data_IF_535447947384
#
_entry.id   IF_535447947384
#
_cell.length_a   1.000
_cell.length_b   1.000
_cell.length_c   1.000
_cell.angle_alpha   90.00
_cell.angle_beta   90.00
_cell.angle_gamma   90.00
#
_symmetry.space_group_name_H-M   'P 1'
#
loop_
_entity.id
_entity.type
_entity.pdbx_description
1 polymer ?
#
# COMPACT_ATOMS: atom_id res chain seq x y z
N UNK A 1 -12.00 -9.97 -8.22
CA UNK A 1 -10.88 -9.70 -8.25
C UNK A 1 -10.65 -9.29 -6.72
N UNK A 2 -9.51 -9.53 -5.73
CA UNK A 2 -9.23 -9.26 -4.73
C UNK A 2 -8.96 -7.71 -4.67
N UNK A 3 -9.45 -6.92 -3.62
CA UNK A 3 -8.73 -5.91 -3.15
C UNK A 3 -7.26 -6.35 -2.29
N UNK A 4 -6.46 -6.01 -3.10
CA UNK A 4 -4.75 -5.21 -3.04
C UNK A 4 -4.69 -5.13 -1.58
N UNK A 5 -4.29 -5.93 -0.13
CA UNK A 5 -3.86 -5.46 0.97
C UNK A 5 -2.75 -4.78 0.79
N UNK A 6 -1.58 -4.48 0.12
CA UNK A 6 -0.84 -3.81 -0.22
C UNK A 6 -0.84 -3.45 -1.65
N UNK A 7 0.21 -2.74 -1.82
CA UNK A 7 0.85 -1.84 -3.35
C UNK A 7 2.21 -1.83 -3.59
N UNK A 8 2.55 -2.00 -4.88
CA UNK A 8 4.21 -1.89 -4.92
C UNK A 8 4.44 -0.39 -5.03
N UNK A 9 5.55 -0.25 -4.26
CA UNK A 9 6.33 1.15 -4.09
C UNK A 9 7.61 1.36 -4.46
N UNK A 10 8.27 2.38 -4.99
CA UNK A 10 9.46 2.73 -5.13
C UNK A 10 10.25 2.79 -3.91
N UNK A 11 11.68 2.96 -3.51
CA UNK A 11 12.26 3.12 -2.51
C UNK A 11 11.89 4.68 -1.66
N UNK A 12 11.34 5.61 -3.03
CA UNK A 12 11.03 6.97 -2.57
C UNK A 12 9.70 6.95 -1.90
N UNK A 13 9.07 5.99 -1.11
CA UNK A 13 7.73 5.52 -1.31
C UNK A 13 6.35 5.88 -1.67
N UNK A 14 6.86 6.37 -3.05
CA UNK A 14 5.72 6.07 -3.90
C UNK A 14 5.20 5.42 -4.72
N UNK A 15 3.86 5.17 -5.18
CA UNK A 15 3.29 3.80 -5.68
C UNK A 15 3.98 4.00 -7.72
N UNK A 16 3.94 2.75 -7.28
CA UNK A 16 5.01 2.64 -9.08
C UNK A 16 3.50 1.59 -10.41
N UNK A 17 3.69 2.15 -11.36
CA UNK A 17 3.17 0.74 -12.41
C UNK A 17 4.38 0.12 -13.03
N UNK A 18 3.27 -1.09 -13.24
CA UNK A 18 4.10 -2.24 -14.11
C UNK A 18 4.40 -1.74 -15.44
N UNK A 19 5.56 -1.91 -16.12
CA UNK A 19 6.69 -1.66 -17.29
C UNK A 19 6.79 -2.55 -18.15
N UNK A 20 6.26 -3.27 -18.82
CA UNK A 20 6.78 -4.78 -19.42
C UNK A 20 7.27 -5.84 -18.18
N UNK A 21 8.49 -5.99 -18.21
CA UNK A 21 9.49 -6.69 -17.31
C UNK A 21 9.60 -6.15 -15.98
N UNK A 22 10.24 -4.98 -15.74
CA UNK A 22 9.75 -3.71 -14.81
C UNK A 22 8.84 -2.95 -13.80
N UNK A 23 9.35 -2.15 -13.17
CA UNK A 23 8.10 -1.12 -12.44
C UNK A 23 8.58 0.34 -13.21
N UNK A 24 7.90 1.11 -13.30
CA UNK A 24 8.07 2.77 -13.82
C UNK A 24 7.59 4.04 -12.08
N UNK A 25 8.57 4.52 -11.78
CA UNK A 25 8.44 5.14 -10.92
C UNK A 25 8.23 6.79 -11.13
N UNK A 26 6.93 6.97 -11.40
CA UNK A 26 6.77 8.25 -11.85
C UNK A 26 7.14 9.87 -11.05
N UNK A 27 7.46 9.49 -9.53
CA UNK A 27 8.06 10.48 -8.52
C UNK A 27 9.90 10.81 -8.75
N UNK A 28 10.67 9.55 -9.22
CA UNK A 28 11.74 9.25 -9.65
C UNK A 28 12.50 9.38 -10.54
N UNK A 29 11.41 9.50 -12.07
CA UNK A 29 11.51 9.13 -13.25
C UNK A 29 12.54 7.92 -13.85
N UNK A 30 12.65 6.82 -13.38
CA UNK A 30 13.18 5.65 -13.58
C UNK A 30 12.41 4.73 -13.59
N UNK A 31 13.01 3.82 -13.88
CA UNK A 31 12.75 2.45 -13.99
C UNK A 31 13.21 1.06 -13.10
N UNK A 32 12.09 0.47 -12.29
CA UNK A 32 13.13 -0.06 -11.20
C UNK A 32 12.47 -1.89 -11.33
N UNK A 33 13.37 -2.50 -10.79
CA UNK A 33 13.01 -4.00 -10.88
C UNK A 33 12.38 -4.39 -9.70
N UNK A 34 13.12 -4.32 -8.59
CA UNK A 34 12.84 -4.18 -7.21
C UNK A 34 11.02 -3.45 -6.63
N UNK A 35 10.51 -3.65 -6.11
CA UNK A 35 9.28 -2.90 -5.38
C UNK A 35 9.62 -3.29 -3.47
N UNK A 36 9.26 -2.45 -3.46
CA UNK A 36 8.83 -2.20 -1.88
C UNK A 36 7.58 -2.13 -1.58
N UNK A 37 6.79 -3.80 -1.05
CA UNK A 37 5.29 -3.77 -0.70
C UNK A 37 5.30 -2.90 0.45
N UNK A 38 3.57 -1.86 0.20
CA UNK A 38 3.43 -0.56 1.31
C UNK A 38 2.02 -1.24 0.81
N UNK A 39 1.57 -1.08 2.84
CA UNK A 39 0.60 -1.19 3.10
C UNK A 39 -1.07 -0.46 2.68
N UNK A 40 -1.76 -1.08 1.94
CA UNK A 40 -3.25 -0.51 1.79
C UNK A 40 -4.74 -1.39 2.00
N UNK A 41 -4.79 -1.39 3.69
CA UNK A 41 -5.64 -2.23 3.74
C UNK A 41 -7.03 -1.36 3.96
N UNK A 42 -7.97 -1.97 3.49
CA UNK A 42 -9.19 -1.75 3.44
C UNK A 42 -9.83 -2.39 5.31
N UNK A 43 -9.85 -1.27 6.20
CA UNK A 43 -10.95 -2.21 6.70
C UNK A 43 -12.68 -1.28 7.25
N UNK A 44 -13.12 -2.27 8.06
CA UNK A 44 -14.21 -1.90 8.60
C UNK A 44 -14.41 -1.79 10.30
N UNK A 45 -14.59 -0.66 10.29
CA UNK A 45 -14.72 -0.50 12.19
C UNK A 45 -16.54 0.09 12.12
N UNK A 46 -16.65 -1.02 13.84
CA UNK A 46 -18.02 -0.17 13.69
C UNK A 46 -17.84 -0.06 15.64
N UNK A 47 -19.02 1.02 16.02
CA UNK A 47 -18.96 1.05 17.40
C UNK A 47 -20.35 0.93 17.88
N UNK A 48 -20.85 -0.56 17.31
CA UNK A 48 -22.28 -1.03 17.70
C UNK A 48 -23.41 -0.22 17.13
N UNK A 49 -23.46 0.97 16.86
CA UNK A 49 -24.82 1.66 15.88
C UNK A 49 -24.29 1.81 14.76
N UNK A 50 -23.47 2.13 14.17
CA UNK A 50 -22.89 2.77 12.84
C UNK A 50 -21.51 1.83 12.20
N UNK A 51 -21.43 1.25 11.12
CA UNK A 51 -20.04 0.79 10.47
C UNK A 51 -19.44 2.15 9.55
N UNK A 52 -18.23 2.15 9.63
CA UNK A 52 -17.32 3.02 8.79
C UNK A 52 -16.30 2.31 8.46
N UNK A 53 -15.90 3.06 6.47
CA UNK A 53 -15.09 2.11 6.13
C UNK A 53 -13.27 3.30 6.24
N UNK A 54 -12.29 2.37 6.34
CA UNK A 54 -11.06 3.08 6.35
C UNK A 54 -9.95 2.49 5.71
N UNK A 55 -9.68 3.21 4.77
CA UNK A 55 -8.04 2.55 4.26
C UNK A 55 -6.79 2.89 4.99
N UNK A 56 -6.15 1.63 5.52
CA UNK A 56 -4.99 2.79 6.46
C UNK A 56 -4.02 1.85 5.59
N UNK A 57 -2.47 2.85 5.88
CA UNK A 57 -1.85 2.92 5.30
C UNK A 57 -0.62 2.22 6.14
N UNK A 58 0.65 2.46 5.86
CA UNK A 58 1.93 1.62 6.41
C UNK A 58 2.00 2.10 8.39
N UNK A 59 2.05 3.67 8.31
CA UNK A 59 2.18 4.09 9.81
C UNK A 59 1.02 3.48 10.57
N UNK A 60 0.09 3.59 10.23
CA UNK A 60 -1.44 3.39 10.97
C UNK A 60 -1.32 1.39 11.21
N UNK A 61 -1.38 1.03 10.20
CA UNK A 61 -1.21 -0.26 10.08
C UNK A 61 -0.03 -1.16 10.81
N UNK A 62 1.11 -0.58 11.04
CA UNK A 62 2.02 -0.70 11.28
C UNK A 62 1.85 -0.77 13.08
N UNK A 63 1.49 0.87 13.51
CA UNK A 63 1.78 1.19 14.94
C UNK A 63 0.02 -0.16 14.97
N UNK A 64 -0.78 -0.87 14.26
CA UNK A 64 -1.92 -1.09 15.04
C UNK A 64 -1.60 -2.88 14.97
N UNK A 65 -0.85 -3.33 14.08
CA UNK A 65 -0.13 -4.79 13.68
C UNK A 65 1.17 -5.45 14.45
N UNK A 66 1.76 -4.21 14.93
CA UNK A 66 3.06 -3.79 15.35
C UNK A 66 4.08 -4.58 14.72
N UNK A 67 3.77 -4.73 13.41
CA UNK A 67 4.59 -5.28 12.08
C UNK A 67 4.39 -3.94 10.75
N UNK A 68 5.93 -4.41 9.85
CA UNK A 68 5.84 -4.00 8.82
C UNK A 68 5.33 -4.72 7.36
N UNK A 69 5.22 -4.34 6.36
CA UNK A 69 4.58 -4.38 4.90
C UNK A 69 5.50 -5.82 4.45
#
# INVERSE_FOLDING_TARGET
GGEEWWYPACKCHRAVVADSEAYYCNSCVKHILQVVPRFKVKIEVSDGVSTAVFILFDSDMSYLMEKSC
#
